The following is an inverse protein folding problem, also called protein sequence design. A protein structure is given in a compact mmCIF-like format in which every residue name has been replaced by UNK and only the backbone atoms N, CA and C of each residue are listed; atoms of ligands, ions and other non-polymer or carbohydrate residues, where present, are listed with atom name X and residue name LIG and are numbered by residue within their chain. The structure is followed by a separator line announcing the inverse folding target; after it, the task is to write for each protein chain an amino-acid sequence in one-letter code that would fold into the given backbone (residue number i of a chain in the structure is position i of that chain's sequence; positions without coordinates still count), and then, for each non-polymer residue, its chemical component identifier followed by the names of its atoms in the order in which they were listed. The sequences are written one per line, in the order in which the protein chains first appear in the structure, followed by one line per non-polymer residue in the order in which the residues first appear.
data_IF_250694148273
#
_entry.id   IF_250694148273
#
_cell.length_a   1.000
_cell.length_b   1.000
_cell.length_c   1.000
_cell.angle_alpha   90.00
_cell.angle_beta   90.00
_cell.angle_gamma   90.00
#
_symmetry.space_group_name_H-M   'P 1'
#
loop_
_entity.id
_entity.type
_entity.pdbx_description
1 polymer ?
#
# COMPACT_ATOMS: atom_id res chain seq x y z
N UNK A 1 19.20 0.91 3.40
CA UNK A 1 19.29 -0.86 3.31
C UNK A 1 20.40 -1.34 4.83
N UNK A 2 20.42 -1.93 5.15
CA UNK A 2 21.58 -2.52 5.47
C UNK A 2 22.75 -2.09 5.14
N UNK A 3 24.30 -1.84 6.01
CA UNK A 3 25.13 -0.92 5.89
C UNK A 3 26.16 -2.03 4.89
N UNK A 4 26.03 -3.01 5.56
CA UNK A 4 26.60 -4.35 4.53
C UNK A 4 25.57 -5.24 3.83
N UNK A 5 25.02 -4.90 2.60
CA UNK A 5 23.42 -5.64 2.25
C UNK A 5 24.26 -7.17 1.70
N UNK A 6 23.80 -8.29 2.34
CA UNK A 6 23.65 -9.63 1.65
C UNK A 6 22.98 -9.61 0.90
N UNK A 7 23.97 -10.83 -0.21
CA UNK A 7 22.96 -11.55 -1.28
C UNK A 7 22.26 -12.61 -0.89
N UNK A 8 21.15 -12.75 -1.86
CA UNK A 8 19.98 -13.84 -1.96
C UNK A 8 20.64 -15.38 -2.43
N UNK A 9 21.71 -15.23 -3.16
CA UNK A 9 22.28 -16.18 -3.78
C UNK A 9 23.65 -16.90 -3.00
N UNK A 10 23.97 -18.15 -2.83
CA UNK A 10 25.17 -18.20 -1.84
C UNK A 10 26.36 -18.74 -3.30
N UNK A 11 26.08 -18.18 -4.37
CA UNK A 11 27.41 -18.17 -5.35
C UNK A 11 28.18 -17.17 -4.98
N UNK A 12 29.81 -17.46 -5.31
CA UNK A 12 30.37 -16.15 -4.63
C UNK A 12 30.43 -15.11 -5.74
N UNK A 13 30.60 -15.54 -7.01
CA UNK A 13 30.26 -14.43 -7.53
C UNK A 13 28.96 -13.26 -7.83
N UNK A 14 28.37 -13.76 -7.05
CA UNK A 14 26.80 -12.74 -7.02
C UNK A 14 27.62 -11.49 -5.87
N UNK A 15 27.28 -10.40 -6.22
CA UNK A 15 27.48 -9.33 -5.54
C UNK A 15 26.01 -8.27 -5.82
N UNK A 16 26.08 -7.68 -4.15
CA UNK A 16 25.11 -6.61 -4.21
C UNK A 16 25.17 -5.35 -5.54
N UNK A 17 23.37 -4.95 -5.38
CA UNK A 17 23.40 -4.04 -6.10
C UNK A 17 24.33 -2.50 -6.10
N UNK A 18 24.97 -1.97 -7.06
CA UNK A 18 25.77 -0.92 -6.76
C UNK A 18 25.34 -0.16 -6.02
N UNK A 19 24.07 0.23 -6.29
CA UNK A 19 22.94 1.70 -5.73
C UNK A 19 22.29 0.70 -5.39
N UNK A 20 21.64 1.51 -3.90
CA UNK A 20 20.59 1.04 -3.14
C UNK A 20 20.06 2.09 -3.37
N UNK A 21 18.18 2.14 -3.34
CA UNK A 21 17.16 3.04 -3.18
C UNK A 21 16.54 3.17 -1.49
N UNK A 22 16.36 3.86 -1.16
CA UNK A 22 15.28 3.84 0.15
C UNK A 22 14.12 4.08 -0.51
N UNK A 23 13.61 3.20 0.81
CA UNK A 23 12.14 2.89 0.62
C UNK A 23 11.70 4.06 1.74
N UNK A 24 10.54 4.88 1.55
CA UNK A 24 9.56 6.10 2.44
C UNK A 24 8.47 5.24 3.30
N UNK A 25 8.36 5.42 4.74
CA UNK A 25 6.96 5.04 5.49
C UNK A 25 6.26 6.60 5.43
N UNK A 26 5.11 6.22 5.42
CA UNK A 26 3.69 6.44 5.64
C UNK A 26 2.62 6.30 6.52
N UNK A 27 1.83 7.12 6.87
CA UNK A 27 0.78 6.10 7.44
C UNK A 27 -0.37 6.90 6.43
N UNK A 28 -1.19 6.32 6.53
CA UNK A 28 -3.16 6.47 6.97
C UNK A 28 -3.58 6.86 8.27
N UNK A 29 -4.31 7.56 8.29
CA UNK A 29 -5.24 8.85 9.26
C UNK A 29 -6.61 8.04 9.36
N UNK A 30 -7.28 8.51 10.64
CA UNK A 30 -8.77 8.31 10.49
C UNK A 30 -9.34 9.32 9.21
N UNK A 31 -9.22 10.30 9.24
CA UNK A 31 -9.74 11.01 7.57
C UNK A 31 -9.32 9.87 6.76
N UNK A 32 -8.61 9.45 6.27
CA UNK A 32 -8.30 8.87 5.69
C UNK A 32 -9.18 7.30 5.63
N UNK A 33 -9.36 6.70 6.59
CA UNK A 33 -10.31 5.97 6.92
C UNK A 33 -11.32 6.16 6.39
N UNK A 34 -12.37 7.53 6.90
CA UNK A 34 -13.46 7.73 6.47
C UNK A 34 -13.83 8.00 5.23
N UNK A 35 -12.98 8.20 4.73
CA UNK A 35 -12.79 8.35 2.64
C UNK A 35 -13.03 6.95 2.30
N UNK A 36 -11.95 5.92 2.69
CA UNK A 36 -12.20 4.49 2.30
C UNK A 36 -13.65 4.13 2.62
N UNK A 37 -14.19 4.27 3.64
CA UNK A 37 -15.56 3.64 3.95
C UNK A 37 -16.90 4.29 3.39
N UNK A 38 -16.46 5.65 2.04
CA UNK A 38 -17.22 6.02 1.53
C UNK A 38 -17.57 5.45 0.20
N UNK A 39 -16.55 4.40 0.21
CA UNK A 39 -16.56 3.11 -1.26
C UNK A 39 -16.69 2.03 -0.65
N UNK A 40 -16.54 1.58 0.56
CA UNK A 40 -17.31 0.04 1.05
C UNK A 40 -18.01 -0.30 -0.14
N UNK A 41 -19.62 -0.01 0.10
CA UNK A 41 -20.70 -0.51 -0.51
C UNK A 41 -20.23 -0.83 -1.99
N UNK A 42 -19.15 -0.10 -2.91
CA UNK A 42 -18.74 -0.18 -4.02
C UNK A 42 -17.58 -1.29 -4.43
N UNK A 43 -17.63 -1.57 -3.06
CA UNK A 43 -16.38 -2.14 -3.40
C UNK A 43 -16.98 -4.17 -3.47
N UNK A 44 -16.05 -4.73 -4.79
CA UNK A 44 -16.63 -6.31 -5.04
C UNK A 44 -16.62 -7.00 -3.84
N UNK A 45 -15.83 -6.62 -2.61
CA UNK A 45 -14.86 -7.34 -1.42
C UNK A 45 -16.66 -7.78 -0.35
N UNK A 46 -17.31 -6.52 -0.38
CA UNK A 46 -18.35 -5.92 0.34
C UNK A 46 -19.46 -5.81 -0.30
N UNK A 47 -20.13 -6.00 -1.55
CA UNK A 47 -21.10 -5.91 -2.43
C UNK A 47 -21.64 -7.43 -2.11
N UNK A 48 -21.25 -8.52 -1.37
CA UNK A 48 -21.95 -10.07 -1.48
C UNK A 48 -21.74 -10.42 -3.25
N UNK A 49 -20.87 -9.96 -3.84
CA UNK A 49 -20.42 -10.93 -5.19
C UNK A 49 -18.99 -12.05 -4.58
N UNK A 50 -18.54 -11.60 -3.88
CA UNK A 50 -17.92 -12.91 -3.76
C UNK A 50 -18.28 -13.71 -2.36
N UNK A 51 -18.45 -15.08 -2.76
CA UNK A 51 -19.37 -15.59 -1.89
C UNK A 51 -18.64 -16.51 -1.46
N UNK A 52 -17.85 -16.94 0.05
CA UNK A 52 -17.24 -17.05 0.64
C UNK A 52 -16.15 -16.65 1.96
N UNK A 53 -15.70 -17.79 2.74
CA UNK A 53 -15.01 -17.17 4.40
C UNK A 53 -13.51 -16.16 3.46
N UNK A 54 -13.62 -15.31 3.42
CA UNK A 54 -12.54 -14.34 2.86
C UNK A 54 -11.09 -14.74 3.52
N UNK A 55 -10.27 -14.58 2.32
CA UNK A 55 -8.71 -14.99 2.74
C UNK A 55 -8.13 -14.87 4.17
N UNK A 56 -7.62 -15.39 5.09
CA UNK A 56 -7.29 -15.26 6.24
C UNK A 56 -6.37 -14.36 6.51
N UNK A 57 -5.67 -13.59 5.27
CA UNK A 57 -5.04 -12.45 5.19
C UNK A 57 -5.83 -11.75 4.33
N UNK A 58 -5.89 -10.13 5.08
CA UNK A 58 -6.66 -9.13 4.62
C UNK A 58 -6.12 -8.53 3.11
N UNK A 59 -6.45 -8.78 1.91
CA UNK A 59 -6.04 -8.27 1.09
C UNK A 59 -5.83 -7.25 0.30
N UNK A 60 -6.56 -6.23 1.02
CA UNK A 60 -6.58 -5.02 0.51
C UNK A 60 -6.95 -3.88 1.74
N UNK A 61 -6.72 -2.77 1.52
CA UNK A 61 -6.89 -1.84 2.57
C UNK A 61 -8.34 -1.68 3.35
N UNK A 62 -9.17 -1.68 2.34
CA UNK A 62 -11.03 -1.67 2.99
C UNK A 62 -10.89 -2.69 4.30
N UNK A 63 -10.49 -4.05 3.65
CA UNK A 63 -10.69 -4.99 4.97
C UNK A 63 -9.90 -4.74 5.77
N UNK A 64 -8.67 -4.62 5.49
CA UNK A 64 -7.75 -4.21 6.95
C UNK A 64 -8.75 -3.31 7.54
N UNK A 65 -9.17 -2.08 7.27
CA UNK A 65 -9.64 -1.19 8.33
C UNK A 65 -11.15 -1.58 8.73
N UNK A 66 -11.82 -2.05 8.23
CA UNK A 66 -12.80 -2.87 8.68
C UNK A 66 -12.53 -3.69 9.80
N UNK A 67 -11.51 -4.84 9.44
CA UNK A 67 -11.52 -6.20 10.43
C UNK A 67 -10.53 -5.08 11.66
N UNK A 68 -10.13 -4.16 11.22
CA UNK A 68 -9.12 -3.75 12.70
C UNK A 68 -9.56 -2.19 12.63
N UNK A 69 -10.74 -2.20 12.70
CA UNK A 69 -11.54 -0.67 13.22
C UNK A 69 -11.10 0.43 14.55
N UNK A 70 -10.40 -0.78 15.20
CA UNK A 70 -9.92 -0.21 16.64
C UNK A 70 -8.24 0.71 16.76
N UNK A 71 -7.98 0.42 15.09
CA UNK A 71 -6.55 1.12 14.50
C UNK A 71 -6.87 2.67 14.10
N UNK A 72 -6.41 3.52 14.41
CA UNK A 72 -6.36 4.80 14.48
C UNK A 72 -5.14 5.36 12.90
N UNK A 73 -4.47 4.47 12.75
CA UNK A 73 -3.54 4.04 11.43
C UNK A 73 -2.61 3.20 11.08
N UNK A 74 -2.56 3.04 9.76
CA UNK A 74 -2.20 1.66 8.80
C UNK A 74 -0.44 2.26 8.33
N UNK A 75 0.03 1.50 8.94
CA UNK A 75 2.00 1.89 7.96
C UNK A 75 1.94 1.65 6.69
N UNK A 76 2.30 2.47 5.62
CA UNK A 76 2.61 2.38 4.19
C UNK A 76 3.86 2.35 3.97
N UNK A 77 4.36 1.34 3.35
CA UNK A 77 5.58 1.56 2.53
C UNK A 77 5.86 2.47 1.06
N UNK A 78 6.29 2.85 0.75
CA UNK A 78 6.55 3.73 -0.49
C UNK A 78 8.18 3.03 -1.19
N UNK A 79 7.52 2.42 -2.25
CA UNK A 79 8.69 1.69 -2.53
C UNK A 79 8.79 2.07 -4.39
N UNK A 80 10.23 2.51 -4.59
CA UNK A 80 10.59 2.82 -5.75
C UNK A 80 10.50 1.38 -7.00
N UNK A 81 9.80 1.24 -7.66
CA UNK A 81 10.09 0.10 -8.77
C UNK A 81 10.76 0.03 -9.22
N UNK A 82 11.51 1.23 -9.43
CA UNK A 82 13.01 0.87 -10.68
C UNK A 82 13.59 2.44 -10.36
N UNK A 83 15.06 1.71 -10.86
CA UNK A 83 16.59 2.99 -11.09
C UNK A 83 16.25 4.11 -11.72
N UNK A 84 15.25 4.17 -12.92
CA UNK A 84 14.79 4.59 -14.07
C UNK A 84 13.82 4.94 -14.55
N UNK A 85 12.73 4.51 -13.11
CA UNK A 85 11.47 4.90 -13.27
C UNK A 85 11.17 6.00 -12.40
N UNK A 86 10.05 6.73 -12.35
CA UNK A 86 9.25 7.70 -11.74
C UNK A 86 8.23 6.78 -10.71
N UNK A 87 7.68 5.66 -11.28
CA UNK A 87 6.75 4.70 -10.28
C UNK A 87 7.20 4.27 -9.09
N UNK A 88 6.05 4.62 -8.47
CA UNK A 88 6.28 4.05 -6.90
C UNK A 88 5.29 3.10 -6.22
N UNK A 89 5.67 2.00 -5.82
CA UNK A 89 4.50 0.97 -5.25
C UNK A 89 4.26 1.74 -3.90
N UNK A 90 2.98 1.70 -3.37
CA UNK A 90 2.78 1.98 -2.31
C UNK A 90 1.89 0.24 -1.40
N UNK A 91 2.67 0.32 -1.27
CA UNK A 91 2.87 -0.95 -0.09
C UNK A 91 1.72 -0.86 1.09
N UNK A 92 0.85 -1.93 0.92
CA UNK A 92 -0.16 -2.02 2.00
C UNK A 92 -1.58 -0.87 1.83
N UNK A 93 -1.66 -0.64 0.98
CA UNK A 93 -2.48 0.53 0.49
C UNK A 93 -3.05 -0.36 -1.48
N UNK A 94 -3.33 -1.52 -1.19
CA UNK A 94 -4.07 -2.80 -2.19
C UNK A 94 -5.77 -2.55 -1.98
N UNK A 95 -5.75 -1.97 -3.09
CA UNK A 95 -7.03 -1.73 -3.13
C UNK A 95 -8.16 -1.81 -4.29
N UNK A 96 -9.94 -2.22 -4.07
CA UNK A 96 -10.78 -2.49 -5.01
C UNK A 96 -11.58 -1.55 -5.35
N UNK A 97 -11.66 -0.41 -4.85
CA UNK A 97 -11.98 0.76 -4.48
C UNK A 97 -12.47 1.77 -5.68
N UNK A 98 -13.38 2.49 -5.81
CA UNK A 98 -13.60 3.50 -6.93
C UNK A 98 -12.51 4.72 -7.14
N UNK A 99 -12.03 5.13 -8.38
CA UNK A 99 -10.72 5.33 -8.47
C UNK A 99 -10.87 7.03 -8.10
N UNK A 100 -11.68 7.18 -7.75
CA UNK A 100 -12.31 9.12 -7.10
C UNK A 100 -12.09 8.79 -5.63
N UNK A 101 -12.04 7.66 -5.06
CA UNK A 101 -12.12 7.24 -3.47
C UNK A 101 -10.20 6.83 -3.23
N UNK A 102 -9.87 6.46 -4.65
CA UNK A 102 -8.58 6.19 -4.37
C UNK A 102 -7.84 7.41 -3.99
N UNK A 103 -7.80 7.92 -5.35
CA UNK A 103 -7.29 9.35 -5.36
C UNK A 103 -6.89 10.45 -4.10
N UNK A 104 -8.27 10.18 -3.38
CA UNK A 104 -9.21 11.72 -2.33
C UNK A 104 -8.42 10.73 -1.36
N UNK A 105 -8.57 9.31 -0.99
CA UNK A 105 -7.96 8.93 0.08
C UNK A 105 -6.09 8.71 0.05
N UNK A 106 -5.63 8.56 -0.99
CA UNK A 106 -4.00 8.96 -1.10
C UNK A 106 -3.85 10.40 -0.87
N UNK A 107 -4.53 11.17 -1.21
CA UNK A 107 -4.04 12.88 -1.08
C UNK A 107 -4.34 12.95 0.58
N UNK A 108 -5.04 12.37 0.96
CA UNK A 108 -5.42 12.72 2.73
C UNK A 108 -4.11 12.21 3.15
N UNK A 109 -3.42 11.19 2.33
CA UNK A 109 -1.99 10.54 3.67
C UNK A 109 -0.80 11.82 3.53
N UNK A 110 -0.56 11.85 4.54
CA UNK A 110 0.79 12.09 4.74
C UNK A 110 1.75 12.45 3.59
N UNK A 111 2.70 13.40 3.09
CA UNK A 111 3.86 13.18 1.64
C UNK A 111 3.22 12.95 0.52
N UNK A 112 1.58 12.72 0.48
CA UNK A 112 1.23 12.47 -0.99
C UNK A 112 -0.17 13.38 -1.33
N UNK A 113 0.10 14.85 -0.88
CA UNK A 113 -1.03 15.52 -1.01
C UNK A 113 -1.00 16.12 -2.38
N UNK A 114 0.37 15.89 -3.36
CA UNK A 114 0.29 16.07 -4.88
C UNK A 114 0.21 15.06 -5.50
N UNK A 115 0.55 13.89 -5.15
CA UNK A 115 0.58 12.53 -5.69
C UNK A 115 -0.36 12.61 -6.95
N UNK A 116 0.18 12.14 -8.24
CA UNK A 116 -0.14 11.92 -9.10
C UNK A 116 -0.06 10.15 -10.00
N UNK A 117 -1.40 9.42 -10.18
CA UNK A 117 -2.05 8.59 -10.63
C UNK A 117 -1.80 8.71 -12.15
N UNK A 118 -1.39 7.88 -12.72
CA UNK A 118 -1.14 7.74 -14.56
C UNK A 118 -0.64 6.99 -14.74
#
# INVERSE_FOLDING_TARGET
GDEDPRTFSFLPETKPPPKQLSCWITYTSPEVHDILRSGFDRSPMFSGRIQGVGPRYCPSIEDKIDRFADRDRHQIFVEPEGWNTVETYINGFSTSLPEEVQIKALRAMPGFAQARIF
#
